data_IF_009796775332
#
_entry.id   IF_009796775332
#
_cell.length_a   1.000
_cell.length_b   1.000
_cell.length_c   1.000
_cell.angle_alpha   90.00
_cell.angle_beta   90.00
_cell.angle_gamma   90.00
#
_symmetry.space_group_name_H-M   'P 1'
#
loop_
_entity.id
_entity.type
_entity.pdbx_description
1 polymer ?
#
# COMPACT_ATOMS: atom_id res chain seq x y z
N UNK A 1 7.76 -9.66 37.82
CA UNK A 1 7.49 -9.56 36.81
C UNK A 1 6.54 -11.03 36.51
N UNK A 2 5.40 -10.95 36.18
CA UNK A 2 4.51 -12.66 36.39
C UNK A 2 4.68 -12.30 34.78
N UNK A 3 5.64 -13.17 34.27
CA UNK A 3 5.83 -13.50 32.94
C UNK A 3 5.06 -14.66 32.58
N UNK A 4 3.13 -14.16 32.52
CA UNK A 4 2.35 -15.24 31.96
C UNK A 4 1.29 -14.50 31.25
N UNK A 5 1.39 -14.39 30.12
CA UNK A 5 0.26 -14.55 28.83
C UNK A 5 1.33 -14.62 27.27
N UNK A 6 1.76 -15.89 27.21
CA UNK A 6 2.50 -16.18 25.79
C UNK A 6 0.93 -15.45 24.87
N UNK A 7 0.92 -14.43 24.54
CA UNK A 7 0.26 -14.32 23.37
C UNK A 7 0.67 -15.10 22.49
N UNK A 8 -0.57 -15.75 21.73
CA UNK A 8 -0.52 -16.97 20.67
C UNK A 8 -0.80 -15.94 19.37
N UNK A 9 0.37 -15.70 19.15
CA UNK A 9 0.30 -14.66 17.51
C UNK A 9 0.31 -15.40 16.25
N UNK A 10 0.04 -17.32 16.88
CA UNK A 10 -0.72 -18.16 15.64
C UNK A 10 -1.42 -18.58 15.73
N UNK A 11 -2.58 -18.09 15.68
CA UNK A 11 -3.81 -18.91 16.31
C UNK A 11 -5.16 -18.46 14.88
N UNK A 12 -5.19 -17.63 14.20
CA UNK A 12 -6.06 -17.56 12.78
C UNK A 12 -5.74 -19.22 12.43
N UNK A 13 -6.92 -20.04 12.22
CA UNK A 13 -6.87 -21.00 11.23
C UNK A 13 -7.60 -20.75 10.00
N UNK A 14 -7.07 -19.91 9.27
CA UNK A 14 -7.57 -19.70 8.10
C UNK A 14 -8.51 -20.58 7.04
N UNK A 15 -9.77 -20.70 6.73
CA UNK A 15 -9.86 -21.83 6.12
C UNK A 15 -9.08 -21.83 4.44
N UNK A 16 -9.37 -22.82 4.43
CA UNK A 16 -8.77 -23.29 2.78
C UNK A 16 -9.55 -22.06 1.85
N UNK A 17 -9.00 -21.94 0.82
CA UNK A 17 -10.07 -20.89 -0.43
C UNK A 17 -10.69 -22.03 -1.08
N UNK A 18 -11.73 -21.34 -1.86
CA UNK A 18 -13.12 -21.96 -2.01
C UNK A 18 -12.67 -23.14 -3.88
N UNK A 19 -11.00 -22.91 -3.77
CA UNK A 19 -10.32 -23.42 -5.04
C UNK A 19 -9.64 -24.63 -4.23
N UNK A 20 -9.74 -24.85 -2.70
CA UNK A 20 -8.91 -25.61 -2.31
C UNK A 20 -7.46 -25.03 -2.27
N UNK A 21 -7.15 -24.22 -2.52
CA UNK A 21 -5.86 -23.39 -1.87
C UNK A 21 -5.81 -23.37 -0.84
N UNK A 22 -4.39 -24.21 -0.13
CA UNK A 22 -4.33 -23.50 1.63
C UNK A 22 -4.31 -22.12 1.53
N UNK A 23 -4.65 -21.73 2.71
CA UNK A 23 -4.71 -20.72 3.51
C UNK A 23 -3.46 -20.91 4.78
N UNK A 24 -2.89 -21.88 5.01
CA UNK A 24 -1.88 -22.24 5.96
C UNK A 24 -0.73 -21.22 5.87
N UNK A 25 -0.20 -20.93 7.59
CA UNK A 25 0.68 -20.07 7.36
C UNK A 25 2.28 -21.36 7.07
N UNK A 26 3.32 -20.73 6.27
CA UNK A 26 4.27 -21.00 6.27
C UNK A 26 5.62 -20.64 7.56
N UNK A 27 6.17 -21.65 7.49
CA UNK A 27 7.50 -22.07 8.83
C UNK A 27 8.01 -20.08 8.95
N UNK A 28 8.12 -19.43 10.15
CA UNK A 28 8.72 -18.66 9.78
C UNK A 28 10.52 -18.59 9.72
N UNK A 29 10.83 -17.98 9.17
CA UNK A 29 12.10 -17.61 8.93
C UNK A 29 13.01 -17.17 10.29
N UNK A 30 14.37 -17.38 10.61
CA UNK A 30 15.04 -16.97 11.96
C UNK A 30 15.48 -15.78 11.37
N UNK A 31 14.71 -14.73 12.23
CA UNK A 31 14.98 -13.06 11.38
C UNK A 31 16.32 -12.61 12.30
N UNK A 32 16.48 -13.54 13.70
CA UNK A 32 16.81 -12.87 14.63
C UNK A 32 16.97 -12.35 15.51
N UNK A 33 17.33 -11.43 16.83
CA UNK A 33 16.55 -10.60 17.80
C UNK A 33 17.56 -9.27 17.93
N UNK A 34 18.32 -9.28 17.02
CA UNK A 34 19.36 -7.65 17.06
C UNK A 34 18.09 -6.62 16.65
N UNK A 35 18.63 -5.35 17.32
CA UNK A 35 18.09 -3.73 17.26
C UNK A 35 18.11 -3.74 15.88
N UNK A 36 17.11 -2.68 15.45
CA UNK A 36 16.63 -2.39 14.05
C UNK A 36 17.25 -1.18 14.34
N UNK A 37 18.63 -0.22 13.51
CA UNK A 37 19.35 0.79 13.91
C UNK A 37 18.36 1.88 13.80
N UNK A 38 18.25 2.97 14.40
CA UNK A 38 17.46 4.24 14.48
C UNK A 38 18.39 5.07 13.41
N UNK A 39 19.12 4.96 12.93
CA UNK A 39 19.96 5.44 11.69
C UNK A 39 19.39 5.41 10.05
N UNK A 40 18.75 3.68 10.35
CA UNK A 40 17.43 3.51 8.88
C UNK A 40 16.74 4.34 8.67
N UNK A 41 16.25 5.54 9.70
CA UNK A 41 15.18 6.13 9.94
C UNK A 41 15.47 7.68 9.71
N UNK A 42 17.01 8.13 9.99
CA UNK A 42 17.21 9.46 10.57
C UNK A 42 18.52 10.12 9.77
N UNK A 43 18.69 8.59 9.03
CA UNK A 43 20.24 9.31 8.38
C UNK A 43 20.47 9.63 6.94
N UNK A 44 20.36 10.73 6.18
CA UNK A 44 20.52 10.89 4.66
C UNK A 44 21.68 9.90 3.97
N UNK A 45 22.51 9.92 4.62
CA UNK A 45 23.65 8.48 3.95
C UNK A 45 22.66 7.00 3.90
N UNK A 46 22.22 6.76 5.12
CA UNK A 46 20.68 5.74 4.56
C UNK A 46 19.80 5.90 3.84
N UNK A 47 19.47 7.11 3.84
CA UNK A 47 18.21 7.45 2.75
C UNK A 47 18.70 7.50 1.46
N UNK A 48 20.29 7.71 1.03
CA UNK A 48 21.03 7.61 0.15
C UNK A 48 21.15 6.18 -0.82
N UNK A 49 21.40 5.62 0.19
CA UNK A 49 21.38 4.22 0.32
C UNK A 49 20.12 3.79 -0.42
N UNK A 50 19.39 3.79 -0.42
CA UNK A 50 17.93 3.51 -0.78
C UNK A 50 17.67 4.02 -1.56
N UNK A 51 17.93 5.05 -2.29
CA UNK A 51 17.78 5.63 -3.65
C UNK A 51 18.60 4.60 -4.51
N UNK A 52 20.34 4.76 -4.29
CA UNK A 52 20.91 4.02 -5.21
C UNK A 52 20.70 2.67 -5.46
N UNK A 53 20.14 1.45 -4.52
CA UNK A 53 20.35 0.67 -4.24
C UNK A 53 18.71 -0.36 -3.80
N UNK A 54 17.70 0.71 -3.77
CA UNK A 54 16.50 -0.10 -3.64
C UNK A 54 15.08 0.50 -4.34
N UNK A 55 15.42 1.53 -3.91
CA UNK A 55 14.09 2.60 -5.03
C UNK A 55 14.36 2.35 -6.11
N UNK A 56 15.56 2.55 -7.23
CA UNK A 56 15.73 2.42 -8.29
C UNK A 56 15.73 1.11 -8.45
N UNK A 57 15.44 -0.32 -7.50
CA UNK A 57 15.38 -1.77 -8.46
C UNK A 57 14.41 -2.45 -8.39
N UNK A 58 13.22 -1.61 -7.34
CA UNK A 58 12.08 -2.26 -7.63
C UNK A 58 10.98 -1.65 -8.20
N UNK A 59 9.38 -2.42 -8.75
CA UNK A 59 8.73 -2.07 -8.48
C UNK A 59 7.36 -1.42 -8.21
N UNK A 60 7.06 -0.37 -8.56
CA UNK A 60 6.29 0.82 -7.49
C UNK A 60 4.77 1.22 -8.48
N UNK A 61 3.80 1.20 -7.35
CA UNK A 61 2.71 1.57 -7.84
C UNK A 61 2.38 3.13 -8.80
N UNK A 62 2.42 3.31 -9.54
CA UNK A 62 2.31 4.63 -10.61
C UNK A 62 0.47 5.14 -10.37
N UNK A 63 -0.21 4.00 -10.48
CA UNK A 63 -1.85 4.52 -10.26
C UNK A 63 -2.52 3.44 -10.39
N UNK A 64 -4.24 3.62 -10.33
CA UNK A 64 -5.32 3.19 -11.11
C UNK A 64 -5.47 2.92 -12.52
N UNK A 65 -5.31 1.51 -13.40
CA UNK A 65 -5.91 1.40 -14.79
C UNK A 65 -6.85 2.00 -14.91
N UNK A 66 -7.84 2.41 -14.28
CA UNK A 66 -9.18 2.74 -14.66
C UNK A 66 -9.12 3.97 -15.04
N UNK A 67 -8.25 5.09 -14.01
CA UNK A 67 -7.92 6.26 -14.46
C UNK A 67 -6.82 6.17 -15.74
N UNK A 68 -7.07 5.35 -16.64
CA UNK A 68 -6.38 5.42 -17.69
C UNK A 68 -7.19 4.19 -18.97
N UNK A 69 -8.01 4.69 -19.18
CA UNK A 69 -8.97 3.99 -20.09
C UNK A 69 -8.65 4.14 -21.64
N UNK A 70 -8.77 5.56 -21.82
CA UNK A 70 -8.78 6.28 -23.23
C UNK A 70 -7.37 6.39 -23.74
N UNK A 71 -6.93 6.02 -25.05
CA UNK A 71 -5.35 6.32 -25.51
C UNK A 71 -5.28 7.84 -25.62
N UNK A 72 -4.13 8.07 -24.58
CA UNK A 72 -3.90 9.82 -24.32
C UNK A 72 -4.27 9.67 -22.89
N UNK A 73 -4.88 8.81 -22.29
CA UNK A 73 -4.80 8.89 -20.65
C UNK A 73 -3.35 8.58 -20.22
N UNK A 74 -3.11 9.56 -19.15
CA UNK A 74 -1.61 9.28 -18.43
C UNK A 74 -2.10 9.92 -16.73
N UNK A 75 -0.94 9.10 -16.13
CA UNK A 75 -0.94 9.37 -14.91
C UNK A 75 0.70 9.86 -15.06
N UNK A 76 0.83 10.66 -13.65
CA UNK A 76 1.95 12.21 -13.78
C UNK A 76 2.10 11.67 -12.17
N UNK A 77 3.42 10.77 -12.09
CA UNK A 77 3.56 10.10 -10.08
C UNK A 77 4.98 10.30 -10.18
N UNK A 78 5.06 10.68 -9.02
CA UNK A 78 6.32 11.36 -7.94
C UNK A 78 6.71 10.10 -7.03
N UNK A 79 7.87 9.78 -6.84
CA UNK A 79 8.66 9.24 -5.89
C UNK A 79 10.04 9.42 -5.52
N UNK A 80 10.25 10.16 -4.71
CA UNK A 80 10.67 11.20 -3.96
C UNK A 80 11.74 12.18 -5.06
N UNK A 81 12.60 12.67 -5.65
CA UNK A 81 13.34 13.13 -6.73
C UNK A 81 12.71 12.78 -8.18
N UNK A 82 12.36 11.27 -8.36
CA UNK A 82 11.67 11.13 -9.49
C UNK A 82 10.23 11.79 -10.10
N UNK A 83 10.11 11.95 -11.16
CA UNK A 83 8.77 12.40 -11.90
C UNK A 83 8.68 11.56 -13.25
N UNK A 84 7.53 10.57 -13.15
CA UNK A 84 7.06 9.15 -13.64
C UNK A 84 5.93 9.99 -14.54
N UNK A 85 5.97 9.79 -15.73
CA UNK A 85 5.12 9.99 -16.77
C UNK A 85 4.52 8.37 -17.54
N UNK A 86 3.23 8.09 -16.85
CA UNK A 86 2.74 6.66 -17.48
C UNK A 86 1.66 7.07 -18.94
N UNK A 87 1.50 6.33 -20.06
CA UNK A 87 0.96 6.84 -20.70
C UNK A 87 -0.03 5.76 -21.44
N UNK A 88 -0.82 5.75 -21.97
CA UNK A 88 -2.19 4.59 -22.49
C UNK A 88 -2.01 4.54 -23.58
N UNK A 89 -1.45 3.97 -24.27
CA UNK A 89 -1.21 3.78 -26.26
C UNK A 89 -1.91 3.74 -26.76
N UNK A 90 -2.06 3.65 -27.78
CA UNK A 90 -3.44 3.92 -28.76
C UNK A 90 -3.51 1.85 -29.23
N UNK A 91 -2.65 1.34 -28.66
CA UNK A 91 -3.11 -0.43 -28.92
C UNK A 91 -3.61 -1.03 -27.60
N UNK A 92 -3.93 -0.24 -26.90
CA UNK A 92 -4.42 -0.23 -25.08
C UNK A 92 -2.92 -0.44 -24.70
N UNK A 93 -1.95 -0.36 -24.80
CA UNK A 93 -0.65 -1.06 -23.73
C UNK A 93 -0.34 0.09 -23.07
N UNK A 94 0.28 -0.03 -21.73
CA UNK A 94 0.57 1.41 -20.93
C UNK A 94 2.37 1.56 -21.54
N UNK A 95 2.52 2.76 -21.11
CA UNK A 95 4.38 2.99 -21.68
C UNK A 95 4.17 3.71 -20.27
N UNK A 96 5.64 3.60 -19.64
CA UNK A 96 6.55 4.64 -18.96
C UNK A 96 7.36 5.73 -18.95
N UNK A 97 7.85 7.21 -18.67
CA UNK A 97 8.81 7.43 -18.99
C UNK A 97 9.32 8.85 -17.77
N UNK A 98 10.35 8.90 -17.63
CA UNK A 98 10.65 10.07 -17.00
C UNK A 98 10.38 11.27 -17.71
N UNK A 99 9.69 12.19 -16.75
CA UNK A 99 8.62 13.29 -16.91
C UNK A 99 9.69 14.54 -17.05
N UNK A 100 10.75 13.93 -18.30
CA UNK A 100 11.44 15.19 -18.10
C UNK A 100 11.85 15.59 -19.80
N UNK A 101 11.51 17.04 -20.08
CA UNK A 101 12.07 17.44 -21.50
C UNK A 101 13.82 17.17 -21.69
N UNK A 102 13.80 16.30 -23.14
CA UNK A 102 15.07 16.11 -23.28
C UNK A 102 16.22 17.25 -23.86
N UNK A 103 15.51 18.52 -23.85
CA UNK A 103 16.13 19.60 -24.46
C UNK A 103 16.97 20.31 -22.82
N UNK A 104 16.27 21.00 -21.71
CA UNK A 104 16.58 21.55 -20.91
C UNK A 104 16.08 21.23 -19.58
N UNK A 105 15.66 19.63 -19.40
CA UNK A 105 15.16 19.41 -17.89
C UNK A 105 13.67 19.76 -17.71
N UNK A 106 13.18 20.67 -18.49
CA UNK A 106 11.91 21.05 -17.83
C UNK A 106 10.79 20.22 -17.76
N UNK A 107 10.28 19.58 -16.95
CA UNK A 107 8.90 19.00 -16.75
C UNK A 107 7.76 18.81 -17.94
N UNK A 108 7.43 17.74 -18.40
CA UNK A 108 5.88 17.67 -19.52
C UNK A 108 4.91 18.11 -18.89
N UNK A 109 4.16 17.34 -17.67
CA UNK A 109 3.55 17.54 -17.00
C UNK A 109 3.59 17.67 -15.47
N UNK A 110 2.60 18.32 -14.61
CA UNK A 110 2.50 18.35 -13.21
C UNK A 110 1.87 17.20 -12.33
N UNK A 111 2.19 16.50 -11.47
CA UNK A 111 1.58 15.47 -10.81
C UNK A 111 0.41 15.51 -11.37
N UNK A 112 -0.19 14.24 -11.20
CA UNK A 112 -1.59 14.09 -11.61
C UNK A 112 -2.14 13.49 -12.33
N UNK A 113 -3.44 13.77 -13.21
CA UNK A 113 -3.55 12.55 -14.59
C UNK A 113 -4.38 14.13 -15.39
N UNK A 114 -4.48 13.20 -16.38
CA UNK A 114 -5.06 14.12 -18.13
C UNK A 114 -5.31 13.43 -18.78
N UNK A 115 -5.63 13.59 -19.83
CA UNK A 115 -5.60 13.41 -21.31
C UNK A 115 -5.09 14.17 -22.29
N UNK A 116 -4.24 13.44 -23.51
CA UNK A 116 -3.53 14.66 -24.13
C UNK A 116 -3.37 13.35 -25.62
N UNK A 117 -3.27 14.35 -26.61
CA UNK A 117 -2.41 13.46 -27.88
C UNK A 117 -0.94 13.74 -28.79
N UNK A 118 -0.31 14.62 -27.11
CA UNK A 118 1.35 15.10 -27.33
C UNK A 118 1.26 15.43 -26.09
N UNK A 119 2.80 15.75 -25.88
CA UNK A 119 3.44 16.09 -24.87
C UNK A 119 3.95 17.24 -25.05
N UNK A 120 3.41 18.27 -25.19
CA UNK A 120 4.17 19.84 -25.27
C UNK A 120 5.16 19.98 -24.42
N UNK A 121 6.47 20.59 -24.40
CA UNK A 121 7.02 20.93 -23.78
C UNK A 121 6.53 22.38 -23.18
N UNK A 122 6.26 22.78 -21.82
CA UNK A 122 5.84 24.59 -22.28
C UNK A 122 6.87 25.55 -22.61
N UNK A 123 8.63 25.26 -22.18
CA UNK A 123 9.15 26.04 -22.35
C UNK A 123 9.85 26.59 -23.49
N UNK A 124 9.85 25.11 -24.67
CA UNK A 124 10.42 25.21 -25.99
C UNK A 124 9.92 25.07 -27.26
N UNK A 125 8.17 24.80 -26.66
CA UNK A 125 7.72 23.70 -27.58
C UNK A 125 8.10 21.80 -28.20
N UNK A 126 9.19 21.61 -27.78
CA UNK A 126 9.49 20.43 -27.68
C UNK A 126 8.78 19.46 -27.77
N UNK A 127 8.18 18.57 -28.70
CA UNK A 127 6.64 17.91 -28.53
C UNK A 127 7.27 16.42 -28.88
N UNK A 128 6.25 15.64 -28.06
CA UNK A 128 6.65 14.24 -28.04
C UNK A 128 5.32 13.11 -28.34
N UNK A 129 5.31 12.05 -29.12
CA UNK A 129 4.25 11.43 -29.19
C UNK A 129 3.89 10.65 -27.79
N UNK A 130 2.79 9.55 -27.91
CA UNK A 130 2.43 8.93 -26.85
C UNK A 130 3.24 8.26 -26.49
N UNK A 131 4.01 7.79 -27.84
CA UNK A 131 5.66 6.61 -27.64
C UNK A 131 6.39 6.99 -26.82
N UNK A 132 6.03 8.97 -26.67
CA UNK A 132 7.61 9.09 -26.16
C UNK A 132 8.75 9.79 -27.31
N UNK A 133 8.57 9.76 -28.37
CA UNK A 133 9.21 9.95 -29.63
C UNK A 133 9.06 11.62 -29.94
N UNK A 134 10.25 12.14 -29.59
CA UNK A 134 9.96 13.45 -30.28
C UNK A 134 9.31 13.60 -31.57
N UNK A 135 8.60 14.51 -32.04
CA UNK A 135 8.09 14.39 -33.05
C UNK A 135 7.77 16.28 -33.67
N UNK A 136 8.66 16.74 -32.89
CA UNK A 136 8.65 18.08 -33.20
C UNK A 136 9.56 18.96 -32.74
N UNK A 137 10.49 19.40 -33.34
CA UNK A 137 11.72 20.53 -32.23
C UNK A 137 11.97 21.76 -33.44
N UNK A 138 11.22 22.59 -32.70
CA UNK A 138 11.31 24.19 -33.40
C UNK A 138 12.75 24.76 -33.41
N UNK A 139 13.41 25.47 -35.09
CA UNK A 139 14.20 25.40 -35.13
C UNK A 139 15.71 24.80 -35.37
N UNK A 140 15.09 23.17 -35.94
CA UNK A 140 15.96 22.01 -35.22
C UNK A 140 17.49 22.73 -36.19
N UNK A 141 17.39 23.52 -37.23
CA UNK A 141 18.49 23.49 -37.97
C UNK A 141 19.41 24.86 -37.39
N UNK A 142 19.15 25.06 -36.03
CA UNK A 142 19.83 26.10 -35.48
C UNK A 142 20.65 24.93 -34.53
N UNK A 143 20.37 24.34 -33.99
CA UNK A 143 21.00 23.01 -33.39
C UNK A 143 22.39 22.33 -33.74
N UNK A 144 23.52 22.49 -33.72
CA UNK A 144 24.85 21.63 -34.83
C UNK A 144 24.66 20.25 -34.12
N UNK A 145 24.35 20.09 -33.15
CA UNK A 145 24.54 18.60 -32.93
C UNK A 145 23.16 17.59 -32.96
N UNK A 146 21.61 18.56 -34.12
CA UNK A 146 21.15 17.92 -34.29
C UNK A 146 19.80 17.63 -32.87
N UNK A 147 18.80 16.36 -33.33
CA UNK A 147 18.25 16.04 -32.41
C UNK A 147 18.76 15.11 -31.28
N UNK A 148 18.63 14.90 -29.68
CA UNK A 148 18.92 13.96 -29.28
C UNK A 148 19.08 12.78 -29.64
N UNK A 149 20.10 11.80 -29.55
CA UNK A 149 19.78 10.34 -29.85
C UNK A 149 18.85 9.67 -29.78
N UNK A 150 18.29 8.73 -30.35
CA UNK A 150 17.02 8.01 -30.30
C UNK A 150 16.06 9.07 -30.64
N UNK A 151 16.34 10.33 -30.33
CA UNK A 151 15.18 11.09 -30.73
C UNK A 151 13.85 10.65 -29.67
N UNK A 152 14.04 10.05 -28.81
CA UNK A 152 12.55 9.72 -27.94
C UNK A 152 13.32 9.90 -26.27
N UNK A 153 12.07 10.05 -25.51
CA UNK A 153 11.99 9.84 -24.06
C UNK A 153 12.36 7.93 -23.53
N UNK A 154 13.43 7.90 -22.64
CA UNK A 154 13.87 6.33 -22.66
C UNK A 154 12.64 6.33 -21.83
N UNK A 155 12.03 4.64 -22.30
CA UNK A 155 11.27 4.20 -21.74
C UNK A 155 11.38 3.24 -20.57
N UNK A 156 10.56 3.40 -19.52
CA UNK A 156 10.58 2.46 -18.24
C UNK A 156 9.97 1.25 -18.41
N UNK A 157 10.08 -0.11 -17.74
CA UNK A 157 9.17 -1.52 -17.82
C UNK A 157 8.01 -0.67 -17.05
N UNK A 158 6.67 -1.31 -17.36
CA UNK A 158 5.66 -0.71 -17.13
C UNK A 158 4.65 -2.45 -17.51
N UNK A 159 3.80 -2.42 -16.42
CA UNK A 159 2.91 -3.40 -16.65
C UNK A 159 1.70 -3.35 -15.55
N UNK A 160 0.43 -3.98 -16.22
CA UNK A 160 -0.92 -4.02 -15.26
C UNK A 160 -0.82 -5.07 -14.18
N UNK A 161 -1.57 -5.08 -13.32
CA UNK A 161 -1.86 -5.77 -12.43
C UNK A 161 -2.51 -5.42 -11.10
N UNK A 162 -3.93 -6.27 -11.42
CA UNK A 162 -4.69 -5.64 -9.82
C UNK A 162 -5.46 -4.72 -9.83
N UNK A 163 -5.62 -4.44 -11.17
CA UNK A 163 -5.86 -2.62 -11.06
C UNK A 163 -5.59 -1.63 -11.12
N UNK A 164 -4.03 -1.94 -10.88
CA UNK A 164 -3.02 -1.07 -10.50
C UNK A 164 -1.96 -0.72 -11.97
N UNK A 165 -1.68 0.01 -12.22
CA UNK A 165 -0.31 0.47 -13.12
C UNK A 165 0.50 0.74 -12.28
N UNK A 166 2.19 -0.34 -12.56
CA UNK A 166 3.03 -0.70 -12.10
C UNK A 166 4.11 -0.35 -13.08
N UNK A 167 5.27 0.65 -12.44
CA UNK A 167 6.55 0.69 -13.06
C UNK A 167 8.04 0.26 -12.35
N UNK A 168 8.86 0.20 -13.24
CA UNK A 168 9.90 0.57 -12.43
C UNK A 168 11.13 1.42 -12.84
N UNK A 169 11.99 2.09 -11.95
CA UNK A 169 13.19 2.88 -12.43
C UNK A 169 14.32 1.77 -12.99
N UNK A 170 14.08 0.71 -13.44
CA UNK A 170 15.29 -0.45 -13.81
C UNK A 170 15.17 -0.75 -15.13
N UNK A 171 15.59 -0.89 -16.14
CA UNK A 171 15.32 -1.36 -17.17
C UNK A 171 15.01 -3.20 -17.07
N UNK A 172 15.91 -3.86 -16.00
CA UNK A 172 16.23 -4.79 -15.91
C UNK A 172 15.62 -5.67 -14.89
N UNK A 173 14.85 -5.10 -14.57
CA UNK A 173 13.39 -5.07 -13.23
C UNK A 173 13.06 -6.73 -13.36
N UNK A 174 13.02 -7.61 -14.42
CA UNK A 174 12.22 -8.60 -14.35
C UNK A 174 10.83 -8.44 -14.39
N UNK A 175 10.32 -9.52 -14.82
CA UNK A 175 8.61 -9.30 -14.96
C UNK A 175 7.70 -9.19 -13.10
N UNK A 176 7.00 -8.44 -13.33
CA UNK A 176 6.09 -7.80 -12.76
C UNK A 176 5.79 -9.11 -11.57
N UNK A 177 4.99 -9.92 -12.51
CA UNK A 177 4.46 -11.25 -11.97
C UNK A 177 5.56 -12.03 -10.81
N UNK A 178 6.63 -12.55 -11.51
CA UNK A 178 7.75 -12.43 -10.30
C UNK A 178 7.71 -12.04 -9.45
N UNK A 179 7.88 -10.45 -9.16
CA UNK A 179 8.41 -9.39 -8.43
C UNK A 179 6.91 -9.77 -7.21
N UNK A 180 5.82 -10.17 -7.63
CA UNK A 180 4.55 -10.22 -6.89
C UNK A 180 3.64 -11.63 -6.23
N UNK A 181 5.29 -12.40 -7.19
CA UNK A 181 4.46 -13.75 -6.11
C UNK A 181 4.99 -13.82 -4.60
N UNK A 182 3.39 -14.49 -3.50
CA UNK A 182 2.90 -15.00 -3.58
C UNK A 182 1.33 -13.75 -3.91
N UNK A 183 1.83 -12.64 -3.72
CA UNK A 183 0.62 -11.69 -3.82
C UNK A 183 -0.92 -11.49 -4.77
N UNK A 184 -0.50 -12.04 -6.24
CA UNK A 184 -1.54 -11.79 -7.20
C UNK A 184 -2.35 -13.12 -7.15
N UNK A 185 -2.15 -14.37 -6.48
CA UNK A 185 -2.69 -15.38 -6.51
C UNK A 185 -3.88 -14.87 -5.08
N UNK A 186 -3.09 -14.16 -3.82
CA UNK A 186 -3.77 -13.68 -2.66
C UNK A 186 -4.51 -13.26 -2.74
N UNK A 187 -4.47 -11.83 -3.60
CA UNK A 187 -5.36 -10.78 -3.52
C UNK A 187 -6.51 -10.64 -5.43
N UNK A 188 -6.11 -12.02 -5.73
CA UNK A 188 -6.99 -12.08 -7.39
C UNK A 188 -8.55 -12.49 -6.60
N UNK A 189 -8.42 -13.26 -5.70
CA UNK A 189 -10.06 -13.40 -5.36
C UNK A 189 -10.88 -12.32 -4.81
N UNK A 190 -10.54 -11.27 -4.54
CA UNK A 190 -10.79 -9.50 -4.34
C UNK A 190 -11.37 -8.57 -4.89
N UNK A 191 -11.46 -9.31 -6.48
CA UNK A 191 -11.72 -8.43 -7.36
C UNK A 191 -11.53 -6.68 -6.98
N UNK A 192 -10.34 -6.33 -7.31
CA UNK A 192 -9.98 -5.07 -7.12
C UNK A 192 -10.82 -4.14 -8.27
N UNK A 193 -10.48 -4.90 -9.76
CA UNK A 193 -10.99 -4.45 -10.82
C UNK A 193 -12.43 -4.33 -10.77
N UNK A 194 -13.07 -4.59 -9.37
CA UNK A 194 -14.77 -4.47 -9.50
C UNK A 194 -14.79 -2.92 -8.47
N UNK A 195 -13.69 -2.37 -7.66
CA UNK A 195 -13.95 -1.51 -6.86
C UNK A 195 -13.74 -0.43 -7.45
N UNK A 196 -14.66 0.69 -7.07
CA UNK A 196 -14.69 1.92 -7.19
C UNK A 196 -13.81 2.75 -6.06
N UNK A 197 -13.28 3.79 -6.36
CA UNK A 197 -12.72 4.94 -5.78
C UNK A 197 -13.72 5.59 -4.87
N UNK A 198 -13.58 5.60 -3.13
CA UNK A 198 -14.25 6.32 -2.37
C UNK A 198 -13.23 7.40 -2.04
N UNK A 199 -12.30 6.83 -1.71
CA UNK A 199 -10.93 8.13 -1.33
C UNK A 199 -9.42 7.89 -2.23
N UNK A 200 -9.19 9.38 -2.24
CA UNK A 200 -7.56 9.37 -3.10
C UNK A 200 -7.37 10.90 -2.21
N UNK A 201 -6.69 10.63 -1.09
CA UNK A 201 -5.87 11.51 -0.18
C UNK A 201 -4.48 11.27 -0.41
N UNK A 202 -3.55 12.47 -0.76
CA UNK A 202 -2.23 12.69 -0.32
C UNK A 202 -1.97 13.86 0.95
N UNK A 203 -1.35 12.96 2.00
CA UNK A 203 -0.81 13.63 3.27
C UNK A 203 0.83 14.24 3.48
N UNK A 204 1.12 14.80 3.83
CA UNK A 204 2.77 15.01 4.04
C UNK A 204 2.52 14.96 5.58
N UNK A 205 3.49 13.53 5.90
CA UNK A 205 4.10 13.32 7.03
C UNK A 205 5.59 14.01 7.84
N UNK A 206 5.51 14.39 8.85
CA UNK A 206 6.81 14.80 9.46
C UNK A 206 7.23 13.08 10.47
N UNK A 207 7.79 12.14 9.29
CA UNK A 207 7.88 11.43 9.66
C UNK A 207 8.89 10.37 8.81
N UNK A 208 9.78 9.47 8.63
CA UNK A 208 10.29 8.68 7.42
C UNK A 208 9.30 7.48 7.55
N UNK A 209 9.07 7.32 5.95
CA UNK A 209 8.52 6.37 5.31
C UNK A 209 8.14 5.27 6.00
N UNK A 210 9.30 4.45 6.71
CA UNK A 210 9.55 3.43 7.15
C UNK A 210 9.14 3.03 8.52
N UNK A 211 8.89 4.00 9.39
CA UNK A 211 8.04 4.55 10.37
C UNK A 211 6.65 4.14 10.08
N UNK A 212 6.20 4.69 9.08
CA UNK A 212 5.35 4.46 8.60
C UNK A 212 4.53 2.82 8.15
N UNK A 213 5.23 2.68 7.34
CA UNK A 213 5.61 0.99 6.99
C UNK A 213 5.42 0.08 8.22
N UNK A 214 6.09 0.39 9.28
CA UNK A 214 6.32 -0.31 10.82
C UNK A 214 5.19 -0.39 11.07
N UNK A 215 4.19 0.54 11.74
CA UNK A 215 2.93 1.59 12.39
C UNK A 215 1.84 0.35 11.48
N UNK A 216 2.01 0.29 10.30
CA UNK A 216 1.15 -0.77 9.78
C UNK A 216 1.54 -2.19 9.30
N UNK A 217 2.46 -2.43 9.98
CA UNK A 217 3.09 -3.43 9.60
C UNK A 217 2.51 -4.65 10.80
N UNK A 218 1.92 -4.27 12.31
CA UNK A 218 1.72 -4.90 13.57
C UNK A 218 0.29 -4.14 14.03
N UNK A 219 -0.05 -4.91 15.11
CA UNK A 219 -1.52 -4.66 15.34
C UNK A 219 -1.28 -4.38 17.55
N UNK A 220 0.13 -4.54 17.45
CA UNK A 220 1.08 -4.19 19.14
C UNK A 220 0.26 -2.95 19.53
N UNK A 221 0.58 -1.91 18.86
CA UNK A 221 0.27 -0.27 19.32
C UNK A 221 -1.27 -0.16 19.06
N UNK A 222 -2.54 -1.31 18.78
CA UNK A 222 -3.55 -0.74 18.98
C UNK A 222 -3.74 -1.04 20.82
N UNK A 223 -3.43 -1.47 21.08
CA UNK A 223 -3.37 -1.34 22.72
C UNK A 223 -3.19 -0.06 23.33
N UNK A 224 -2.25 0.90 22.98
CA UNK A 224 -1.79 2.17 23.66
C UNK A 224 -2.53 2.85 21.82
N UNK A 225 -2.51 3.20 20.86
CA UNK A 225 -3.16 4.28 20.30
C UNK A 225 -4.07 4.12 20.03
N UNK A 226 -4.50 2.57 19.82
CA UNK A 226 -6.57 2.69 19.52
C UNK A 226 -7.05 1.80 20.11
N UNK A 227 -7.50 2.05 21.86
CA UNK A 227 -8.35 1.24 22.20
C UNK A 227 -9.45 1.10 21.93
N UNK A 228 -10.16 1.79 20.76
CA UNK A 228 -11.47 1.87 20.22
C UNK A 228 -11.77 0.33 19.55
N UNK A 229 -10.82 -0.32 18.93
CA UNK A 229 -10.57 -0.91 17.72
C UNK A 229 -10.98 -2.25 18.75
N UNK A 230 -10.59 -2.33 20.06
CA UNK A 230 -10.33 -3.47 20.36
C UNK A 230 -11.91 -4.45 20.72
N UNK A 231 -12.46 -3.03 20.39
CA UNK A 231 -14.04 -3.91 20.75
C UNK A 231 -14.97 -4.33 19.56
N UNK A 232 -13.70 -4.32 18.28
CA UNK A 232 -14.33 -5.17 17.23
C UNK A 232 -13.29 -5.82 16.24
N UNK A 233 -12.21 -6.08 16.32
CA UNK A 233 -10.71 -6.87 16.17
C UNK A 233 -10.46 -7.23 17.40
N UNK A 234 -9.96 -8.95 17.13
CA UNK A 234 -9.15 -9.35 18.19
C UNK A 234 -7.55 -9.08 17.95
N UNK A 235 -6.65 -7.95 18.29
CA UNK A 235 -4.80 -8.52 18.21
C UNK A 235 -4.54 -9.55 19.24
N UNK A 236 -5.25 -10.02 19.57
CA UNK A 236 -4.11 -11.24 20.53
C UNK A 236 -4.46 -12.38 19.67
N UNK A 237 -5.20 -12.84 18.49
CA UNK A 237 -5.36 -13.94 17.97
C UNK A 237 -5.13 -13.81 16.11
N UNK A 238 -3.61 -12.98 16.12
CA UNK A 238 -3.54 -12.97 14.63
C UNK A 238 -2.70 -13.58 13.88
N UNK A 239 -2.60 -14.43 12.60
CA UNK A 239 -1.50 -14.40 12.11
C UNK A 239 -0.65 -13.44 11.22
N UNK A 240 0.82 -14.41 11.27
CA UNK A 240 1.51 -13.40 10.67
C UNK A 240 2.14 -14.68 9.25
N UNK A 241 2.30 -14.21 8.24
CA UNK A 241 3.38 -14.73 7.26
C UNK A 241 4.23 -14.10 6.78
N UNK A 242 4.96 -14.32 6.27
CA UNK A 242 6.14 -14.16 5.76
C UNK A 242 6.57 -14.72 4.51
N UNK A 243 6.25 -13.74 3.31
CA UNK A 243 6.97 -14.13 2.03
C UNK A 243 8.00 -13.76 1.22
N UNK A 244 9.05 -14.07 1.77
CA UNK A 244 10.54 -13.16 1.15
C UNK A 244 10.46 -11.65 1.62
N UNK A 245 10.11 -10.95 0.25
CA UNK A 245 10.45 -9.69 0.58
C UNK A 245 8.31 -8.74 0.77
N UNK A 246 7.24 -9.73 1.08
CA UNK A 246 6.03 -9.66 0.98
C UNK A 246 5.90 -9.74 2.82
N UNK A 247 4.81 -9.47 2.72
CA UNK A 247 4.09 -10.00 4.44
C UNK A 247 2.33 -10.20 3.95
N UNK A 248 2.01 -10.88 5.29
CA UNK A 248 0.37 -10.93 5.27
C UNK A 248 0.39 -10.97 6.55
N UNK A 249 -0.61 -9.82 7.06
CA UNK A 249 -1.13 -9.80 8.41
C UNK A 249 -3.14 -10.83 8.82
N UNK A 250 -3.07 -11.74 9.30
CA UNK A 250 -4.97 -11.76 9.39
C UNK A 250 -5.01 -11.80 10.56
N UNK A 251 -6.10 -10.64 10.76
CA UNK A 251 -6.51 -10.06 11.90
C UNK A 251 -7.71 -10.58 11.71
N UNK A 252 -8.74 -11.11 12.70
CA UNK A 252 -10.39 -11.51 13.30
C UNK A 252 -10.89 -10.05 13.53
N UNK A 253 -11.85 -9.83 12.75
CA UNK A 253 -12.92 -8.48 12.69
C UNK A 253 -14.20 -8.95 13.43
N UNK A 254 -15.38 -8.06 13.45
CA UNK A 254 -16.34 -8.61 14.01
C UNK A 254 -16.48 -9.67 15.19
N UNK A 255 -15.46 -9.19 16.22
CA UNK A 255 -15.14 -9.84 17.14
C UNK A 255 -14.82 -8.78 18.27
N UNK A 256 -14.17 -9.16 19.68
CA UNK A 256 -13.75 -8.10 20.40
C UNK A 256 -12.34 -8.71 20.86
N UNK A 257 -11.23 -8.04 21.00
CA UNK A 257 -10.03 -8.15 21.64
C UNK A 257 -9.90 -9.50 23.09
N UNK A 258 -9.31 -9.97 22.90
CA UNK A 258 -9.03 -10.89 24.09
C UNK A 258 -8.68 -9.96 25.23
N UNK A 259 -8.07 -8.90 24.85
CA UNK A 259 -7.32 -8.17 26.23
C UNK A 259 -9.02 -7.51 27.06
N UNK A 260 -9.91 -7.56 26.59
CA UNK A 260 -11.36 -6.63 26.95
C UNK A 260 -12.02 -8.07 27.52
N UNK A 261 -13.00 -7.91 28.27
CA UNK A 261 -14.52 -8.61 29.10
C UNK A 261 -15.18 -8.37 27.78
N UNK A 262 -15.90 -9.85 27.56
CA UNK A 262 -17.15 -9.60 26.77
C UNK A 262 -18.08 -9.15 26.75
N UNK A 263 -18.74 -7.96 26.19
CA UNK A 263 -19.83 -7.06 26.36
C UNK A 263 -20.51 -8.02 26.32
N UNK A 264 -22.34 -7.39 26.98
CA UNK A 264 -23.18 -8.04 27.34
C UNK A 264 -24.07 -7.60 25.80
N UNK A 265 -23.78 -6.08 25.36
CA UNK A 265 -24.30 -5.14 24.32
C UNK A 265 -23.52 -5.44 23.14
N UNK A 266 -23.78 -5.51 21.86
CA UNK A 266 -22.51 -5.51 20.25
C UNK A 266 -22.51 -3.61 20.70
N UNK A 267 -20.85 -4.13 20.49
CA UNK A 267 -20.60 -2.70 20.30
C UNK A 267 -20.77 -1.51 19.04
N UNK A 268 -20.63 -0.41 19.04
CA UNK A 268 -20.97 0.34 18.12
C UNK A 268 -20.28 0.28 16.92
N UNK A 269 -18.84 -0.34 17.06
CA UNK A 269 -18.34 -0.75 15.76
C UNK A 269 -18.45 -1.62 15.07
N UNK A 270 -18.92 -2.81 15.95
CA UNK A 270 -19.32 -4.22 15.34
C UNK A 270 -21.28 -4.23 15.07
N UNK A 271 -21.86 -3.10 15.21
CA UNK A 271 -23.10 -3.00 14.94
C UNK A 271 -23.11 -2.16 13.58
N UNK A 272 -21.76 -1.11 13.02
CA UNK A 272 -21.68 -0.67 11.88
C UNK A 272 -21.48 -1.95 10.70
N UNK A 273 -20.54 -2.84 11.61
CA UNK A 273 -20.30 -4.22 10.40
C UNK A 273 -21.03 -4.87 10.27
N UNK A 274 -22.17 -4.92 10.73
CA UNK A 274 -23.24 -5.95 10.65
C UNK A 274 -23.98 -4.94 10.10
N UNK A 275 -24.45 -4.08 9.81
CA UNK A 275 -25.16 -2.65 9.19
C UNK A 275 -24.48 -2.81 7.65
N UNK A 276 -23.62 -3.11 7.40
CA UNK A 276 -22.53 -2.83 5.94
C UNK A 276 -22.95 -4.36 5.72
N UNK A 277 -23.09 -5.19 6.44
CA UNK A 277 -23.04 -6.66 5.97
C UNK A 277 -24.73 -7.14 4.92
N UNK A 278 -25.54 -5.88 5.97
CA UNK A 278 -26.88 -5.87 5.61
C UNK A 278 -27.64 -6.54 6.40
N UNK A 279 -27.36 -7.05 7.88
CA UNK A 279 -27.84 -6.80 8.60
C UNK A 279 -28.81 -6.30 9.43
N UNK A 280 -29.92 -6.10 9.76
CA UNK A 280 -30.33 -5.05 11.22
C UNK A 280 -30.25 -5.99 12.10
N UNK A 281 -29.15 -4.73 12.96
CA UNK A 281 -28.65 -5.21 14.31
C UNK A 281 -29.95 -5.13 15.61
N UNK A 282 -30.79 -4.62 15.21
CA UNK A 282 -32.07 -4.41 15.86
C UNK A 282 -33.38 -6.00 16.57
N UNK A 283 -32.41 -6.88 15.20
CA UNK A 283 -33.41 -8.34 14.66
C UNK A 283 -32.95 -9.53 15.37
N UNK A 284 -31.08 -8.87 15.78
CA UNK A 284 -30.51 -10.09 15.98
C UNK A 284 -30.59 -9.97 17.90
N UNK A 285 -30.76 -11.44 18.24
CA UNK A 285 -30.93 -11.52 19.66
C UNK A 285 -29.93 -12.75 20.03
N UNK A 286 -28.87 -12.85 19.09
CA UNK A 286 -27.64 -13.92 19.33
C UNK A 286 -26.82 -12.87 20.49
N UNK A 287 -25.93 -13.88 20.42
CA UNK A 287 -24.70 -13.56 21.36
C UNK A 287 -23.49 -12.39 20.74
N UNK A 288 -22.79 -12.27 21.76
CA UNK A 288 -22.16 -11.22 20.89
C UNK A 288 -20.69 -11.99 20.79
N UNK A 289 -20.39 -13.16 21.36
CA UNK A 289 -19.34 -14.08 20.52
C UNK A 289 -19.30 -14.77 19.13
N UNK A 290 -20.53 -14.59 18.98
CA UNK A 290 -21.21 -15.40 17.32
C UNK A 290 -21.51 -14.20 16.45
N UNK A 291 -21.11 -13.25 16.61
CA UNK A 291 -21.57 -12.37 15.61
C UNK A 291 -20.84 -12.44 14.13
N UNK A 292 -19.86 -12.32 14.35
CA UNK A 292 -18.66 -12.92 13.38
C UNK A 292 -18.64 -13.69 12.60
N UNK A 293 -18.98 -15.14 12.86
CA UNK A 293 -19.55 -16.27 12.33
C UNK A 293 -21.11 -16.09 11.61
N UNK A 294 -22.04 -15.02 12.06
CA UNK A 294 -23.32 -14.53 11.59
C UNK A 294 -23.29 -13.90 10.43
N UNK A 295 -22.07 -12.81 10.69
CA UNK A 295 -22.27 -11.91 9.19
C UNK A 295 -21.64 -12.73 8.57
N UNK A 296 -20.73 -13.64 8.60
CA UNK A 296 -20.41 -14.66 7.28
C UNK A 296 -21.41 -15.55 6.56
N UNK A 297 -22.18 -16.13 7.54
CA UNK A 297 -23.09 -16.65 7.29
C UNK A 297 -24.45 -16.03 6.50
N UNK A 298 -24.43 -14.79 6.98
CA UNK A 298 -25.81 -13.59 6.41
C UNK A 298 -25.11 -12.96 5.09
N UNK A 299 -23.61 -12.72 5.03
CA UNK A 299 -23.16 -12.15 3.80
C UNK A 299 -22.71 -13.82 2.68
N UNK A 300 -22.27 -14.95 3.18
CA UNK A 300 -22.82 -16.36 1.96
C UNK A 300 -24.41 -16.03 1.37
N UNK A 301 -25.31 -16.10 2.81
CA UNK A 301 -26.74 -16.71 2.17
C UNK A 301 -26.84 -15.45 1.05
N UNK A 302 -26.92 -13.85 1.45
CA UNK A 302 -27.85 -13.19 0.69
C UNK A 302 -26.94 -12.16 -0.19
N UNK A 303 -25.50 -12.39 -0.49
CA UNK A 303 -24.87 -11.33 -1.12
C UNK A 303 -24.92 -11.61 -2.68
N UNK A 304 -25.22 -12.63 -3.14
CA UNK A 304 -25.62 -12.56 -4.62
C UNK A 304 -26.88 -11.82 -4.99
N UNK A 305 -27.78 -11.65 -3.79
CA UNK A 305 -29.24 -11.09 -4.02
C UNK A 305 -29.07 -9.74 -3.72
N UNK A 306 -27.32 -9.34 -2.90
CA UNK A 306 -27.27 -7.65 -2.87
C UNK A 306 -26.36 -7.37 -4.28
N UNK A 307 -26.08 -8.06 -4.99
CA UNK A 307 -25.55 -7.91 -5.93
C UNK A 307 -23.80 -8.16 -6.14
N UNK A 308 -23.53 -8.90 -4.87
CA UNK A 308 -22.16 -9.50 -4.39
C UNK A 308 -21.53 -10.83 -4.44
N UNK A 309 -20.41 -11.15 -5.62
CA UNK A 309 -20.15 -12.27 -5.45
C UNK A 309 -19.20 -12.77 -4.06
N UNK A 310 -19.04 -13.62 -3.63
CA UNK A 310 -18.23 -13.45 -2.79
C UNK A 310 -17.48 -15.36 -3.04
N UNK A 311 -17.86 -16.16 -3.91
CA UNK A 311 -18.01 -17.59 -4.24
C UNK A 311 -16.62 -17.71 -4.01
N UNK A 312 -15.30 -16.62 -4.51
CA UNK A 312 -14.02 -16.80 -4.57
C UNK A 312 -13.47 -16.68 -3.50
N UNK A 313 -13.75 -16.08 -2.51
CA UNK A 313 -13.34 -15.55 -0.60
C UNK A 313 -13.91 -17.10 0.72
N UNK A 314 -13.01 -17.58 1.36
CA UNK A 314 -13.28 -18.32 2.19
C UNK A 314 -13.95 -17.52 3.23
N UNK A 315 -14.64 -18.17 4.43
CA UNK A 315 -15.78 -17.42 5.16
C UNK A 315 -15.46 -16.73 5.97
N UNK A 316 -13.66 -16.50 6.47
CA UNK A 316 -13.15 -15.68 7.03
C UNK A 316 -13.22 -14.62 6.62
N UNK A 317 -12.37 -14.74 5.23
CA UNK A 317 -12.32 -13.52 4.30
C UNK A 317 -13.86 -12.35 4.14
N UNK A 318 -14.54 -12.71 4.47
CA UNK A 318 -15.71 -11.94 4.70
C UNK A 318 -15.95 -11.36 5.63
N UNK A 319 -15.36 -11.60 6.71
CA UNK A 319 -15.03 -10.59 8.42
C UNK A 319 -13.85 -9.79 8.37
N UNK A 320 -12.59 -10.89 8.05
CA UNK A 320 -11.25 -10.36 9.11
C UNK A 320 -10.75 -9.74 7.83
N UNK A 321 -9.87 -8.45 8.53
CA UNK A 321 -8.80 -7.99 7.66
C UNK A 321 -7.77 -8.58 7.61
N UNK A 322 -7.51 -8.92 5.85
CA UNK A 322 -6.82 -9.85 5.50
C UNK A 322 -5.15 -8.16 4.82
N UNK A 323 -4.68 -8.19 5.78
CA UNK A 323 -3.55 -6.70 5.78
C UNK A 323 -2.11 -7.90 5.37
N UNK A 324 -1.79 -6.92 3.86
CA UNK A 324 -1.06 -7.24 2.98
C UNK A 324 0.43 -6.06 3.14
N UNK A 325 1.73 -6.27 3.12
CA UNK A 325 2.43 -5.54 3.13
C UNK A 325 3.03 -5.86 1.56
N UNK A 326 3.12 -5.07 0.49
CA UNK A 326 3.96 -5.01 -0.78
C UNK A 326 5.39 -4.07 -0.47
N UNK A 327 6.13 -4.98 -1.05
CA UNK A 327 7.47 -4.34 -0.36
C UNK A 327 7.79 -3.45 -1.95
N UNK A 328 8.23 -2.28 -1.74
CA UNK A 328 9.02 -1.56 -0.84
C UNK A 328 7.63 -0.89 0.44
N UNK A 329 6.62 -0.22 -0.17
CA UNK A 329 5.97 0.76 0.29
C UNK A 329 4.59 0.89 -0.16
N UNK A 330 3.48 0.24 -0.10
CA UNK A 330 2.33 -0.43 0.22
C UNK A 330 2.22 -1.45 1.07
N UNK A 331 1.01 -0.78 1.45
CA UNK A 331 -0.05 -1.42 2.84
C UNK A 331 -1.24 -1.63 2.01
N UNK A 332 -2.00 -3.22 2.34
CA UNK A 332 -3.50 -2.90 1.81
C UNK A 332 -4.43 -3.51 3.45
N UNK A 333 -5.06 -3.12 3.65
CA UNK A 333 -6.50 -3.63 4.66
C UNK A 333 -7.11 -4.55 3.44
N UNK A 334 -7.69 -5.75 3.56
CA UNK A 334 -8.04 -6.29 1.89
C UNK A 334 -9.86 -6.74 2.91
N UNK A 335 -10.33 -6.67 2.74
CA UNK A 335 -12.25 -6.84 3.19
C UNK A 335 -12.94 -7.31 1.60
N UNK A 336 -13.67 -8.53 1.94
CA UNK A 336 -15.05 -8.51 1.07
C UNK A 336 -15.41 -7.54 0.17
N UNK A 337 -15.45 -6.48 0.32
CA UNK A 337 -16.38 -5.19 0.04
C UNK A 337 -15.38 -3.92 -0.26
N UNK A 338 -14.52 -4.35 0.49
CA UNK A 338 -13.63 -3.15 0.12
C UNK A 338 -12.19 -2.68 0.26
N UNK A 339 -11.09 -2.06 0.08
CA UNK A 339 -9.63 -2.18 0.27
C UNK A 339 -9.11 -0.57 0.51
N UNK A 340 -8.54 -0.75 1.72
CA UNK A 340 -7.90 0.22 2.27
C UNK A 340 -6.11 0.16 2.02
N UNK A 341 -6.40 1.02 1.08
CA UNK A 341 -4.60 0.95 0.51
C UNK A 341 -3.78 2.08 1.14
N UNK A 342 -2.45 1.96 1.14
CA UNK A 342 -1.72 3.03 2.02
C UNK A 342 -0.35 2.89 0.60
N UNK A 343 0.04 4.05 0.77
CA UNK A 343 1.43 4.15 -0.48
C UNK A 343 2.38 5.29 0.55
N UNK A 344 3.72 4.90 1.22
CA UNK A 344 4.08 5.89 1.98
C UNK A 344 5.33 6.01 0.51
N UNK A 345 5.61 7.11 0.46
CA UNK A 345 6.13 7.64 -0.90
C UNK A 345 7.66 8.60 0.19
N UNK A 346 8.90 8.24 0.19
CA UNK A 346 9.93 8.86 0.52
C UNK A 346 9.91 10.36 0.29
N UNK A 347 10.23 11.35 1.22
CA UNK A 347 10.68 12.83 0.71
C UNK A 347 11.82 13.17 -0.09
N UNK A 348 11.68 13.81 -1.22
CA UNK A 348 13.19 13.86 -1.89
C UNK A 348 13.79 14.24 -1.02
N UNK A 349 14.54 14.75 -0.19
CA UNK A 349 15.37 15.29 0.26
C UNK A 349 15.52 14.96 1.69
N UNK A 350 14.86 14.62 2.66
CA UNK A 350 14.48 14.79 3.96
C UNK A 350 14.16 13.38 4.37
N UNK A 351 15.11 12.75 5.09
CA UNK A 351 14.53 11.26 5.82
C UNK A 351 13.47 11.27 6.73
N UNK A 352 13.23 12.72 7.30
CA UNK A 352 12.40 12.71 8.47
C UNK A 352 10.95 13.10 8.24
N UNK A 353 10.74 13.32 6.55
CA UNK A 353 9.71 13.35 5.98
C UNK A 353 9.14 12.66 5.03
N UNK A 354 7.85 12.06 4.65
CA UNK A 354 7.33 10.81 3.64
C UNK A 354 5.84 12.19 3.25
N UNK A 355 5.25 11.46 1.94
CA UNK A 355 4.08 11.65 1.38
C UNK A 355 3.52 10.51 1.46
N UNK A 356 2.57 10.80 2.27
CA UNK A 356 1.42 9.16 2.70
C UNK A 356 0.22 9.16 2.18
N UNK A 357 0.11 8.57 0.94
CA UNK A 357 -1.29 7.93 0.11
C UNK A 357 -1.97 7.32 0.84
N UNK A 358 -3.51 7.62 0.84
CA UNK A 358 -4.33 7.07 1.64
C UNK A 358 -5.59 6.96 0.59
N UNK A 359 -5.71 5.86 -0.18
CA UNK A 359 -6.64 5.15 -1.14
C UNK A 359 -7.96 4.39 -1.03
N UNK A 360 -8.62 4.83 -0.87
CA UNK A 360 -9.95 3.78 -0.71
C UNK A 360 -10.67 3.15 -1.76
N UNK A 361 -10.97 1.80 -1.72
CA UNK A 361 -11.84 1.16 -2.98
C UNK A 361 -13.04 0.73 -2.23
N UNK A 362 -14.39 0.48 -2.33
CA UNK A 362 -15.37 0.34 -2.49
C UNK A 362 -16.28 -0.59 -3.71
N UNK A 363 -16.24 -2.48 -3.24
CA UNK A 363 -17.01 -2.77 -4.12
C UNK A 363 -17.96 -2.35 -5.03
N UNK A 364 -18.01 -2.01 -6.19
CA UNK A 364 -19.19 -1.85 -7.04
C UNK A 364 -20.27 -2.76 -7.13
N UNK A 365 -21.29 -3.07 -6.45
CA UNK A 365 -22.45 -4.36 -6.88
C UNK A 365 -22.86 -4.44 -8.15
N UNK A 366 -23.12 -5.86 -8.57
CA UNK A 366 -23.47 -5.96 -9.91
C UNK A 366 -25.35 -5.06 -10.08
N UNK A 367 -25.30 -4.59 -11.30
CA UNK A 367 -26.40 -3.94 -11.69
C UNK A 367 -26.72 -2.63 -11.06
N UNK A 368 -25.87 -2.13 -10.50
CA UNK A 368 -25.22 -0.74 -9.85
C UNK A 368 -24.20 -0.03 -10.55
N UNK A 369 -24.40 1.37 -11.20
CA UNK A 369 -23.89 2.51 -11.80
C UNK A 369 -22.41 2.17 -10.97
N UNK A 370 -21.36 2.71 -12.06
CA UNK A 370 -20.30 2.77 -11.60
C UNK A 370 -20.32 4.28 -11.25
N UNK A 371 -19.78 4.39 -10.06
CA UNK A 371 -19.73 6.18 -9.74
C UNK A 371 -18.84 7.46 -10.02
N UNK A 372 -18.65 8.33 -10.00
CA UNK A 372 -18.03 9.35 -10.27
C UNK A 372 -16.70 9.16 -9.40
N UNK A 373 -15.95 9.32 -10.69
CA UNK A 373 -13.77 9.44 -9.56
C UNK A 373 -13.93 10.52 -8.77
N UNK A 374 -13.75 10.01 -7.47
CA UNK A 374 -13.48 11.49 -6.28
C UNK A 374 -12.16 12.28 -6.39
N UNK A 375 -11.95 13.25 -6.73
CA UNK A 375 -11.13 14.43 -6.31
C UNK A 375 -9.90 14.22 -5.61
N UNK A 376 -9.03 13.83 -6.30
CA UNK A 376 -7.39 14.35 -5.54
C UNK A 376 -7.36 15.09 -4.32
N UNK A 377 -7.06 14.94 -3.08
CA UNK A 377 -6.98 15.80 -1.47
C UNK A 377 -5.24 15.21 -1.41
N UNK A 378 -5.04 17.17 -1.63
CA UNK A 378 -3.88 16.98 -0.77
C UNK A 378 -3.26 17.87 0.40
N UNK A 379 -2.68 17.59 1.15
CA UNK A 379 -2.69 18.60 2.19
C UNK A 379 -1.71 18.24 3.82
N UNK A 380 -1.25 19.30 4.45
CA UNK A 380 -0.16 18.97 5.48
C UNK A 380 -0.83 18.05 6.55
N UNK A 381 -0.04 17.25 7.43
CA UNK A 381 -0.56 16.98 8.57
C UNK A 381 -1.05 17.39 9.37
N UNK A 382 -2.30 17.28 10.10
CA UNK A 382 -2.96 18.53 11.27
C UNK A 382 -3.85 19.75 9.98
N UNK A 383 -3.68 19.83 8.89
CA UNK A 383 -5.00 20.71 8.62
C UNK A 383 -5.99 20.07 8.46
N UNK A 384 -6.11 18.60 8.45
CA UNK A 384 -7.56 18.23 8.26
C UNK A 384 -7.70 16.50 8.98
N UNK A 385 -9.07 16.46 9.26
CA UNK A 385 -9.03 14.86 9.69
C UNK A 385 -9.02 13.79 9.06
N UNK A 386 -7.73 12.84 8.60
CA UNK A 386 -8.05 12.01 7.99
C UNK A 386 -8.75 10.84 8.05
N UNK A 387 -9.57 10.50 9.36
CA UNK A 387 -10.63 9.72 10.06
C UNK A 387 -9.67 9.28 11.42
N UNK A 388 -10.73 8.97 12.65
CA UNK A 388 -10.13 8.98 14.29
C UNK A 388 -9.33 7.92 14.13
N UNK A 389 -8.33 7.03 13.06
CA UNK A 389 -7.89 5.87 13.50
C UNK A 389 -6.54 6.41 13.02
N UNK A 390 -6.27 6.90 11.78
CA UNK A 390 -5.05 7.47 11.17
C UNK A 390 -4.98 8.77 11.92
N UNK A 391 -6.00 9.72 12.24
CA UNK A 391 -5.42 10.81 13.41
C UNK A 391 -4.50 10.53 14.29
N UNK A 392 -5.03 9.29 15.17
CA UNK A 392 -3.79 8.77 16.58
C UNK A 392 -2.63 8.61 15.81
N UNK A 393 -2.29 7.82 14.52
CA UNK A 393 -0.95 7.54 14.24
C UNK A 393 -0.77 8.88 13.98
N UNK A 394 -1.08 9.70 12.50
CA UNK A 394 -0.55 11.12 12.51
C UNK A 394 -0.30 11.67 13.73
N UNK A 395 -0.86 11.57 14.52
CA UNK A 395 -0.34 12.50 15.91
C UNK A 395 1.02 12.04 16.33
N UNK A 396 0.75 10.78 16.45
CA UNK A 396 2.01 9.89 16.96
C UNK A 396 3.37 9.55 16.62
N UNK A 397 3.23 9.50 15.27
CA UNK A 397 4.05 9.32 14.44
C UNK A 397 5.35 10.13 14.30
N UNK A 398 5.13 11.25 13.83
CA UNK A 398 6.18 12.76 14.46
C UNK A 398 6.96 12.43 15.51
N UNK A 399 6.22 12.21 16.22
CA UNK A 399 6.33 11.98 18.33
C UNK A 399 7.54 10.98 18.21
N UNK A 400 7.94 9.66 17.59
CA UNK A 400 8.14 8.39 17.38
C UNK A 400 9.72 8.81 16.03
N UNK A 401 9.73 9.68 15.45
CA UNK A 401 10.61 10.05 14.32
C UNK A 401 11.91 10.88 15.39
N UNK A 402 11.05 12.04 15.96
CA UNK A 402 11.47 12.97 17.19
C UNK A 402 12.52 11.94 17.83
N UNK A 403 12.20 10.63 18.42
CA UNK A 403 12.25 10.09 19.36
C UNK A 403 13.77 9.18 18.75
N UNK A 404 13.32 9.11 17.84
CA UNK A 404 14.44 8.18 16.65
C UNK A 404 15.73 9.14 16.51
N UNK A 405 15.38 10.23 16.65
CA UNK A 405 17.04 11.06 16.72
C UNK A 405 17.57 11.46 17.48
N UNK A 406 17.37 11.00 18.78
CA UNK A 406 18.00 11.07 20.14
C UNK A 406 18.88 10.18 20.15
N UNK A 407 20.37 10.72 20.47
CA UNK A 407 21.74 10.22 20.42
C UNK A 407 21.63 9.18 21.61
N UNK A 408 20.70 8.88 22.63
CA UNK A 408 19.94 8.19 23.39
C UNK A 408 19.90 6.79 23.11
N UNK A 409 19.04 6.61 21.58
CA UNK A 409 17.84 5.53 21.28
C UNK A 409 18.92 4.89 20.30
N UNK A 410 19.36 3.81 20.71
CA UNK A 410 20.52 2.55 19.29
C UNK A 410 19.81 2.37 18.09
N UNK A 411 18.54 1.90 18.61
CA UNK A 411 17.16 1.55 17.89
C UNK A 411 16.00 0.67 18.03
N UNK A 412 15.39 0.28 16.98
CA UNK A 412 14.02 -0.50 17.86
C UNK A 412 14.47 -1.65 18.30
N UNK A 413 13.64 -2.07 19.09
CA UNK A 413 13.17 -3.36 20.20
C UNK A 413 12.18 -4.48 19.73
N UNK A 414 11.90 -4.83 18.83
CA UNK A 414 11.06 -5.77 18.23
C UNK A 414 10.51 -7.06 18.89
N UNK A 415 9.49 -6.89 19.23
CA UNK A 415 8.84 -8.18 19.20
C UNK A 415 8.08 -9.51 18.43
N UNK A 416 7.86 -10.53 19.46
CA UNK A 416 7.38 -11.75 17.75
C UNK A 416 6.15 -10.57 17.02
N UNK A 417 5.24 -10.75 18.17
CA UNK A 417 4.23 -9.75 17.32
C UNK A 417 4.06 -8.70 16.12
N UNK A 418 5.75 -8.10 16.34
CA UNK A 418 6.26 -7.47 15.44
C UNK A 418 6.80 -7.80 14.40
N UNK A 419 7.07 -9.00 13.93
CA UNK A 419 7.83 -10.38 13.16
C UNK A 419 7.96 -9.60 11.83
N UNK A 420 7.30 -9.01 11.07
CA UNK A 420 6.74 -8.11 9.82
C UNK A 420 7.94 -6.96 9.56
N UNK A 421 7.90 -6.24 10.97
CA UNK A 421 8.74 -5.23 10.76
C UNK A 421 10.39 -5.90 10.61
N UNK A 422 10.77 -7.04 11.29
CA UNK A 422 11.91 -7.78 10.47
C UNK A 422 11.65 -8.04 9.19
N UNK A 423 11.02 -9.02 8.87
CA UNK A 423 11.07 -9.28 7.78
C UNK A 423 11.00 -8.81 6.62
N UNK A 424 10.55 -6.85 6.56
CA UNK A 424 10.99 -5.72 6.06
C UNK A 424 12.01 -5.22 5.82
N UNK A 425 12.49 -5.22 7.30
CA UNK A 425 14.03 -4.85 7.32
C UNK A 425 15.10 -5.85 6.87
N UNK A 426 15.01 -6.83 7.06
CA UNK A 426 15.61 -8.08 5.76
C UNK A 426 15.34 -7.82 4.39
N UNK A 427 14.14 -7.49 4.00
CA UNK A 427 14.38 -7.62 2.71
C UNK A 427 14.89 -6.10 2.31
N UNK A 428 14.73 -5.21 2.95
CA UNK A 428 15.35 -4.14 2.96
C UNK A 428 16.95 -3.76 2.66
N UNK A 429 17.16 -4.72 4.04
CA UNK A 429 19.26 -5.15 3.94
C UNK A 429 19.33 -5.67 2.83
N UNK A 430 18.52 -7.22 1.89
CA UNK A 430 19.06 -7.42 0.96
C UNK A 430 19.21 -6.89 -0.21
N UNK A 431 18.50 -5.52 -0.50
CA UNK A 431 18.56 -4.54 -1.34
C UNK A 431 20.01 -3.98 -1.11
N UNK A 432 19.89 -3.21 -0.18
CA UNK A 432 21.16 -2.21 0.23
C UNK A 432 22.68 -3.35 0.52
N UNK A 433 22.30 -4.40 1.21
CA UNK A 433 23.63 -5.19 1.19
C UNK A 433 23.68 -6.41 0.64
N UNK A 434 24.26 -6.53 -0.48
CA UNK A 434 23.30 -7.47 -1.38
C UNK A 434 24.52 -9.00 -1.04
N UNK A 435 26.04 -8.25 -0.42
CA UNK A 435 26.83 -9.09 0.05
C UNK A 435 26.97 -9.38 1.52
N UNK A 436 25.43 -9.08 2.31
CA UNK A 436 25.53 -9.26 3.52
C UNK A 436 26.20 -8.63 4.36
N UNK A 437 27.06 -7.81 4.26
CA UNK A 437 28.09 -7.11 5.60
C UNK A 437 27.59 -4.92 5.36
N UNK A 438 26.53 -5.19 6.75
CA UNK A 438 25.72 -4.15 7.09
C UNK A 438 27.31 -3.36 7.51
N UNK A 439 27.53 -2.45 7.40
CA UNK A 439 28.31 -1.67 8.32
C UNK A 439 28.02 -1.45 9.31
N UNK A 440 29.11 -1.79 10.86
CA UNK A 440 28.60 -1.77 11.86
C UNK A 440 28.22 0.01 12.55
N UNK A 441 28.34 0.87 12.03
CA UNK A 441 28.06 2.30 12.17
C UNK A 441 27.75 3.02 10.59
N UNK A 442 26.57 3.40 10.74
CA UNK A 442 26.26 4.69 10.06
C UNK A 442 26.11 5.54 10.33
#
# INVERSE_FOLDING_TARGET
>A
MDVKRKIDIVRVNPQDWPDGTPAWKEEDPDLGSALIPAARYTSEAFMKLEWERMWSKVWLIGGRSEDMKEPGDYICTEIGKESVLIVRQDDGSVRAFPNVCLHRGNRLRPEGRGNTERFQCMYHHWTYDLGGKICRIPDLDTFPQGAPPGAALPSYPCEEWGSFVWYSLNSDVGPLADYLEPMQRHLAPYHMERMAWVRDVTVEWDCNWKAAVDAFSEVYHVQGIHPQLQWYLDDTNCQIDLYGKHSRYLVPFATVSGRVALPSAIPPAIHDIMVRAGMDPADYDGRVSDIRLDVQRFKRKHGASQGKDYSSLNDDQLTDDYHYSIFPNVSLNVHSDDVMMFRMRPHATDPNKMLYDIWIFELVPHGEDWPERVRHQRFSHGDRSIGQVLDQDAFNLPTVQKGMQSDAFPGLWIGDQELRIRGFHKALSDYIYPDGQEPGEL
#
